data_IF_095757224924
#
_entry.id   IF_095757224924
#
_cell.length_a   1.000
_cell.length_b   1.000
_cell.length_c   1.000
_cell.angle_alpha   90.00
_cell.angle_beta   90.00
_cell.angle_gamma   90.00
#
_symmetry.space_group_name_H-M   'P 1'
#
loop_
_entity.id
_entity.type
_entity.pdbx_description
1 polymer ?
#
# COMPACT_ATOMS: atom_id res chain seq x y z
N UNK A 1 -9.63 -22.63 -19.98
CA UNK A 1 -9.93 -21.20 -19.96
C UNK A 1 -8.89 -20.94 -18.74
N UNK A 2 -7.65 -20.72 -18.64
CA UNK A 2 -6.81 -20.54 -17.16
C UNK A 2 -6.94 -19.42 -16.44
N UNK A 3 -7.69 -19.84 -15.61
CA UNK A 3 -8.14 -18.33 -14.00
C UNK A 3 -6.50 -18.19 -13.49
N UNK A 4 -6.43 -17.00 -14.17
CA UNK A 4 -4.88 -16.53 -13.90
C UNK A 4 -4.91 -16.62 -12.50
N UNK A 5 -3.14 -17.04 -12.06
CA UNK A 5 -2.91 -17.28 -10.46
C UNK A 5 -3.31 -16.70 -9.63
N UNK A 6 -3.45 -14.54 -10.23
CA UNK A 6 -3.51 -13.67 -9.68
C UNK A 6 -5.19 -13.90 -8.82
N UNK A 7 -5.87 -14.44 -10.09
CA UNK A 7 -7.72 -14.16 -9.72
C UNK A 7 -8.02 -14.99 -8.47
N UNK A 8 -7.02 -16.94 -8.57
CA UNK A 8 -7.14 -17.45 -7.08
C UNK A 8 -6.53 -16.76 -5.55
N UNK A 9 -5.44 -16.19 -5.96
CA UNK A 9 -4.90 -15.54 -4.87
C UNK A 9 -5.32 -14.58 -4.35
N UNK A 10 -6.00 -13.52 -5.01
CA UNK A 10 -6.93 -12.51 -4.72
C UNK A 10 -7.80 -12.79 -3.94
N UNK A 11 -8.78 -14.21 -4.49
CA UNK A 11 -9.71 -14.71 -4.29
C UNK A 11 -9.76 -15.21 -3.00
N UNK A 12 -8.61 -16.09 -2.62
CA UNK A 12 -8.09 -16.46 -1.41
C UNK A 12 -7.88 -14.93 -0.05
N UNK A 13 -7.36 -14.11 -0.83
CA UNK A 13 -7.27 -12.73 0.26
C UNK A 13 -8.49 -12.47 0.39
N UNK A 14 -9.53 -12.44 -0.39
CA UNK A 14 -10.57 -11.69 -0.20
C UNK A 14 -11.60 -12.41 0.65
N UNK A 15 -11.64 -13.77 1.03
CA UNK A 15 -12.00 -15.03 2.28
C UNK A 15 -11.36 -14.85 3.26
N UNK A 16 -9.66 -14.08 3.31
CA UNK A 16 -8.99 -13.72 4.61
C UNK A 16 -9.91 -12.70 5.07
N UNK A 17 -10.19 -11.88 4.06
CA UNK A 17 -10.37 -10.18 4.59
C UNK A 17 -11.89 -10.36 5.70
N UNK A 18 -12.54 -11.27 4.93
CA UNK A 18 -13.69 -11.70 5.36
C UNK A 18 -14.22 -11.55 7.19
N UNK A 19 -12.65 -12.62 7.31
CA UNK A 19 -12.20 -13.09 8.17
C UNK A 19 -11.62 -11.76 9.34
N UNK A 20 -10.35 -11.34 9.10
CA UNK A 20 -9.82 -10.21 9.35
C UNK A 20 -9.17 -8.85 8.64
N UNK A 21 -10.66 -7.91 8.55
CA UNK A 21 -11.04 -6.78 8.13
C UNK A 21 -9.29 -5.72 8.28
N UNK A 22 -9.29 -5.97 9.18
CA UNK A 22 -7.94 -5.27 10.01
C UNK A 22 -6.42 -5.52 9.36
N UNK A 23 -6.20 -5.93 8.51
CA UNK A 23 -5.32 -6.31 7.74
C UNK A 23 -5.08 -6.01 6.32
N UNK A 24 -6.47 -6.23 5.61
CA UNK A 24 -6.06 -6.38 4.52
C UNK A 24 -7.33 -5.20 3.82
N UNK A 25 -6.98 -4.18 2.78
CA UNK A 25 -7.59 -3.04 2.43
C UNK A 25 -7.86 -3.14 1.25
N UNK A 26 -8.97 -3.22 0.26
CA UNK A 26 -9.49 -3.07 -0.62
C UNK A 26 -9.23 -1.57 -1.37
N UNK A 27 -9.27 -1.78 -2.57
CA UNK A 27 -8.33 -0.50 -3.17
C UNK A 27 -9.64 0.78 -3.30
N UNK A 28 -10.77 0.80 -2.80
CA UNK A 28 -12.13 1.64 -2.56
C UNK A 28 -11.41 1.95 -0.98
N UNK A 29 -11.35 1.38 -0.37
CA UNK A 29 -11.26 1.63 0.86
C UNK A 29 -9.71 2.39 0.80
N UNK A 30 -8.77 2.15 0.76
CA UNK A 30 -7.41 2.52 0.30
C UNK A 30 -7.55 3.88 -0.40
N UNK A 31 -8.52 4.19 -1.24
CA UNK A 31 -8.47 5.47 -2.00
C UNK A 31 -9.03 6.57 -1.06
N UNK A 32 -10.48 6.18 -0.25
CA UNK A 32 -11.09 7.10 0.44
C UNK A 32 -10.51 6.97 1.46
N UNK A 33 -9.17 6.60 2.33
CA UNK A 33 -8.21 6.36 3.07
C UNK A 33 -7.27 8.02 2.73
N UNK A 34 -6.84 7.66 1.75
CA UNK A 34 -6.29 8.51 1.11
C UNK A 34 -6.89 10.24 1.30
N UNK A 35 -7.64 10.09 0.86
CA UNK A 35 -8.53 11.19 0.37
C UNK A 35 -9.12 12.11 1.86
N UNK A 36 -9.37 11.23 3.32
CA UNK A 36 -9.84 11.49 4.20
C UNK A 36 -8.59 12.35 5.08
N UNK A 37 -7.13 11.82 4.39
CA UNK A 37 -6.13 11.92 4.92
C UNK A 37 -5.97 13.58 4.70
N UNK A 38 -6.22 13.82 2.97
CA UNK A 38 -5.79 15.11 2.17
C UNK A 38 -7.21 15.98 3.11
N UNK A 39 -8.37 15.69 3.62
CA UNK A 39 -9.06 16.59 4.12
C UNK A 39 -8.86 16.69 5.49
N UNK A 40 -8.38 15.55 6.46
CA UNK A 40 -7.76 16.14 7.50
C UNK A 40 -6.60 17.12 7.60
N UNK A 41 -5.57 16.64 6.89
CA UNK A 41 -4.51 17.26 6.32
C UNK A 41 -4.73 18.99 5.83
N UNK A 42 -5.43 19.19 5.05
CA UNK A 42 -6.18 20.95 4.78
C UNK A 42 -7.15 21.45 5.23
N UNK A 43 -7.86 20.85 6.38
CA UNK A 43 -8.67 21.40 7.08
C UNK A 43 -7.70 22.12 8.43
N UNK A 44 -7.89 23.40 7.90
CA UNK A 44 -7.22 24.56 9.36
C UNK A 44 -8.30 24.02 10.72
N UNK A 45 -9.79 23.67 10.82
CA UNK A 45 -10.76 23.55 11.60
C UNK A 45 -10.22 22.35 12.63
N UNK A 46 -11.45 22.21 13.59
CA UNK A 46 -11.49 21.13 14.46
C UNK A 46 -11.72 20.24 13.88
N UNK A 47 -10.76 19.35 13.83
CA UNK A 47 -10.54 18.22 13.02
C UNK A 47 -11.31 16.56 14.11
N UNK A 48 -12.41 16.10 13.68
CA UNK A 48 -12.50 15.26 13.89
C UNK A 48 -11.87 13.92 14.68
N UNK A 49 -11.83 13.20 15.95
CA UNK A 49 -11.05 12.09 16.56
C UNK A 49 -10.85 11.45 15.64
N UNK A 50 -11.13 10.36 14.43
CA UNK A 50 -11.03 10.16 13.45
C UNK A 50 -9.38 10.44 12.20
N UNK A 51 -10.17 12.14 12.13
CA UNK A 51 -9.07 12.78 11.26
C UNK A 51 -7.59 13.04 12.34
N UNK A 52 -7.84 13.02 13.57
CA UNK A 52 -6.52 12.72 14.33
C UNK A 52 -5.84 11.86 14.50
N UNK A 53 -6.59 10.52 14.13
CA UNK A 53 -6.29 8.85 14.82
C UNK A 53 -5.42 8.86 12.83
N UNK A 54 -6.00 9.19 12.14
CA UNK A 54 -5.14 9.24 10.84
C UNK A 54 -4.27 9.69 10.48
N UNK A 55 -4.03 11.03 10.85
CA UNK A 55 -2.69 12.59 10.53
C UNK A 55 -1.56 11.31 11.37
N UNK A 56 -2.13 10.31 12.68
CA UNK A 56 -1.60 10.40 14.13
C UNK A 56 -0.20 8.85 13.20
N UNK A 57 -1.17 8.11 12.32
CA UNK A 57 -0.39 6.79 12.28
C UNK A 57 -0.61 6.52 10.66
N UNK A 58 -0.54 7.39 9.79
CA UNK A 58 -0.36 7.51 8.50
C UNK A 58 0.06 8.75 7.98
N UNK A 59 1.11 8.70 6.40
CA UNK A 59 1.17 9.81 5.95
C UNK A 59 1.03 9.45 4.49
N UNK A 60 0.77 10.16 3.82
CA UNK A 60 1.15 10.41 2.19
C UNK A 60 2.06 10.65 1.52
N UNK A 61 2.89 9.62 0.68
CA UNK A 61 3.95 9.89 0.16
C UNK A 61 3.37 9.80 -1.22
N UNK A 62 4.45 11.26 -2.06
CA UNK A 62 3.95 11.34 -3.59
C UNK A 62 5.18 10.70 -4.35
N UNK A 63 4.93 9.71 -5.28
CA UNK A 63 5.89 8.90 -5.61
C UNK A 63 5.29 9.38 -6.95
N UNK A 64 6.52 10.19 -7.97
CA UNK A 64 6.14 10.77 -9.09
C UNK A 64 4.15 11.38 -9.47
N UNK A 65 3.67 10.41 -9.98
CA UNK A 65 2.10 11.13 -10.29
C UNK A 65 1.18 10.29 -9.32
N UNK A 66 2.01 9.10 -8.58
CA UNK A 66 1.54 8.21 -8.02
C UNK A 66 1.04 8.43 -6.13
N UNK A 67 0.57 8.22 -6.07
CA UNK A 67 0.25 8.76 -3.99
C UNK A 67 -0.21 7.28 -3.83
N UNK A 68 0.85 6.93 -2.69
CA UNK A 68 1.50 6.15 -1.61
C UNK A 68 0.91 6.35 -0.16
N UNK A 69 -0.09 5.32 0.24
CA UNK A 69 -0.59 5.20 1.97
C UNK A 69 0.26 5.03 2.54
N UNK A 70 1.33 5.36 3.68
CA UNK A 70 2.48 5.39 4.59
C UNK A 70 2.41 5.16 5.60
N UNK A 71 2.74 4.46 6.62
CA UNK A 71 3.21 4.08 7.70
C UNK A 71 3.33 5.90 8.64
N UNK A 72 3.12 6.36 9.24
CA UNK A 72 3.97 7.66 10.02
C UNK A 72 5.34 6.78 10.15
N UNK A 73 6.21 7.78 9.53
CA UNK A 73 7.58 8.00 10.10
C UNK A 73 7.75 8.63 11.43
N UNK A 74 8.42 8.11 12.44
CA UNK A 74 8.77 8.52 13.18
C UNK A 74 10.18 9.66 12.97
N UNK A 75 11.11 9.46 11.82
CA UNK A 75 12.55 10.25 11.87
C UNK A 75 12.35 9.94 10.64
N UNK A 76 12.77 11.20 9.82
CA UNK A 76 13.17 11.20 8.29
C UNK A 76 14.14 9.70 7.83
N UNK A 77 14.87 9.27 8.82
CA UNK A 77 15.91 8.49 8.20
C UNK A 77 15.13 6.63 8.09
N UNK A 78 14.08 6.64 8.91
CA UNK A 78 13.22 5.49 8.93
C UNK A 78 12.78 4.48 7.19
N UNK A 79 12.69 4.23 7.00
CA UNK A 79 12.75 3.52 5.76
C UNK A 79 11.57 3.12 5.48
N UNK A 80 10.44 3.24 4.46
CA UNK A 80 8.98 4.12 4.40
C UNK A 80 8.70 2.62 4.46
N UNK A 81 7.54 2.46 5.08
CA UNK A 81 6.57 1.36 4.84
C UNK A 81 4.91 1.79 4.04
N UNK A 82 5.22 0.95 3.14
CA UNK A 82 3.80 1.67 2.20
C UNK A 82 2.70 0.15 2.52
N UNK A 83 1.57 0.27 2.62
CA UNK A 83 0.53 -0.17 1.97
C UNK A 83 0.01 -0.42 0.93
N UNK A 84 -0.69 -1.51 0.58
CA UNK A 84 -1.32 -2.09 -0.92
C UNK A 84 -2.44 -2.58 -0.62
N UNK A 85 -3.21 -2.16 -1.88
CA UNK A 85 -4.25 -2.65 -1.68
C UNK A 85 -4.38 -4.17 -1.92
N UNK A 86 -5.18 -4.96 -1.91
CA UNK A 86 -5.76 -6.14 -2.30
C UNK A 86 -5.54 -6.50 -3.56
N UNK A 87 -5.83 -5.76 -4.58
CA UNK A 87 -5.80 -5.96 -6.10
C UNK A 87 -3.81 -5.99 -6.74
N UNK A 88 -3.60 -4.93 -5.75
CA UNK A 88 -2.25 -4.90 -6.02
C UNK A 88 -1.17 -5.90 -5.37
N UNK A 89 -1.94 -6.53 -4.34
CA UNK A 89 -0.79 -7.45 -3.77
C UNK A 89 -0.26 -8.64 -4.16
N UNK A 90 -0.81 -9.00 -4.91
CA UNK A 90 0.03 -10.28 -5.89
C UNK A 90 0.84 -9.67 -6.66
N UNK A 91 0.79 -8.71 -7.37
CA UNK A 91 1.88 -8.04 -8.27
C UNK A 91 3.13 -7.67 -7.70
N UNK A 92 3.15 -6.63 -6.76
CA UNK A 92 4.01 -6.82 -5.30
C UNK A 92 4.37 -7.78 -4.93
N UNK A 93 3.80 -8.64 -4.51
CA UNK A 93 4.80 -10.08 -3.81
C UNK A 93 5.74 -10.99 -5.44
N UNK A 94 4.85 -10.70 -6.60
CA UNK A 94 5.58 -11.05 -7.53
C UNK A 94 6.30 -10.77 -8.05
N UNK A 95 6.95 -9.38 -7.63
CA UNK A 95 7.95 -8.17 -8.27
C UNK A 95 9.02 -8.65 -7.12
N UNK A 96 8.61 -8.62 -5.95
CA UNK A 96 9.35 -9.02 -4.85
C UNK A 96 10.22 -10.53 -5.06
N UNK A 97 9.23 -11.38 -5.17
CA UNK A 97 9.81 -12.95 -5.32
C UNK A 97 10.63 -12.56 -6.85
N UNK A 98 10.19 -11.99 -7.80
CA UNK A 98 11.52 -11.75 -8.80
C UNK A 98 12.73 -10.82 -8.79
N UNK A 99 12.43 -10.27 -7.97
CA UNK A 99 13.54 -8.84 -7.15
C UNK A 99 14.75 -9.68 -6.26
N UNK A 100 14.13 -10.85 -5.73
CA UNK A 100 14.47 -11.56 -4.75
C UNK A 100 15.72 -12.94 -4.73
N UNK A 101 14.87 -13.59 -6.17
CA UNK A 101 14.63 -14.57 -7.17
C UNK A 101 16.30 -13.96 -7.86
N UNK A 102 17.35 -14.77 -7.76
CA UNK A 102 18.03 -14.69 -8.32
C UNK A 102 18.21 -14.82 -9.87
N UNK A 103 17.19 -13.89 -10.75
CA UNK A 103 17.07 -14.05 -12.20
C UNK A 103 17.95 -13.33 -12.51
N UNK A 104 18.58 -13.86 -13.33
CA UNK A 104 20.17 -13.59 -13.60
C UNK A 104 19.57 -13.15 -15.21
N UNK A 105 20.20 -11.67 -15.05
CA UNK A 105 20.59 -10.67 -15.97
C UNK A 105 21.45 -9.53 -15.35
N UNK A 106 22.68 -9.57 -14.23
CA UNK A 106 23.08 -8.90 -13.92
C UNK A 106 24.19 -8.61 -14.93
N UNK A 107 24.03 -7.74 -16.25
CA UNK A 107 24.89 -7.18 -17.08
C UNK A 107 25.10 -5.99 -16.18
N UNK A 108 25.97 -5.69 -15.36
CA UNK A 108 26.64 -4.62 -15.48
C UNK A 108 27.54 -4.53 -16.43
N UNK A 109 27.48 -3.62 -17.47
CA UNK A 109 28.31 -3.09 -17.92
C UNK A 109 29.10 -2.21 -17.47
N UNK A 110 30.45 -2.49 -17.11
CA UNK A 110 31.50 -1.78 -16.74
C UNK A 110 31.97 -1.16 -18.22
N UNK A 111 31.77 0.04 -18.20
CA UNK A 111 32.75 1.05 -19.28
C UNK A 111 33.24 2.46 -18.32
#
# INVERSE_FOLDING_TARGET
>A
MAESYENQFNAELFKKYEICKKILIPKEVYFTMIENIKAAAGAGGTKNRHGYYLLSKFEILQCGDVEKLIKKRATQDEDPVYYVCIEDTYDVVKRAHTATGHGGSWSIKTT
#
